data_IF_445580991031
#
_entry.id   IF_445580991031
#
_cell.length_a   1.000
_cell.length_b   1.000
_cell.length_c   1.000
_cell.angle_alpha   90.00
_cell.angle_beta   90.00
_cell.angle_gamma   90.00
#
_symmetry.space_group_name_H-M   'P 1'
#
loop_
_entity.id
_entity.type
_entity.pdbx_description
1 polymer ?
#
# COMPACT_ATOMS: atom_id res chain seq x y z
N UNK A 1 53.15 56.51 -13.44
CA UNK A 1 53.57 56.05 -12.47
C UNK A 1 54.15 54.85 -12.90
N UNK A 2 55.80 55.08 -12.67
CA UNK A 2 56.42 53.60 -13.03
C UNK A 2 57.42 53.07 -11.70
N UNK A 3 57.13 51.95 -11.36
CA UNK A 3 58.15 50.97 -11.10
C UNK A 3 58.56 51.34 -9.64
N UNK A 4 58.11 51.44 -8.78
CA UNK A 4 58.84 51.04 -7.38
C UNK A 4 58.82 49.26 -7.40
N UNK A 5 58.33 48.61 -7.77
CA UNK A 5 58.77 47.33 -7.92
C UNK A 5 59.71 46.61 -8.50
N UNK A 6 60.54 47.18 -9.62
CA UNK A 6 61.71 46.85 -9.92
C UNK A 6 63.32 47.04 -9.37
N UNK A 7 63.09 47.72 -8.23
CA UNK A 7 64.10 47.68 -7.61
C UNK A 7 64.98 46.60 -6.99
N UNK A 8 65.91 45.93 -7.09
CA UNK A 8 66.29 44.59 -6.55
C UNK A 8 66.31 44.83 -4.85
N UNK A 9 66.64 45.85 -4.77
CA UNK A 9 66.80 46.11 -3.00
C UNK A 9 65.80 46.39 -2.25
N UNK A 10 64.40 46.74 -2.69
CA UNK A 10 62.73 46.76 -2.39
C UNK A 10 62.69 45.21 -2.34
N UNK A 11 62.67 44.88 -3.58
CA UNK A 11 62.50 42.96 -3.29
C UNK A 11 63.06 42.55 -2.38
N UNK A 12 64.41 42.41 -2.47
CA UNK A 12 65.13 42.13 -1.07
C UNK A 12 64.29 42.56 0.51
N UNK A 13 64.04 43.92 0.80
CA UNK A 13 63.77 44.21 2.22
C UNK A 13 62.17 44.08 2.49
N UNK A 14 61.63 43.38 1.45
CA UNK A 14 60.49 42.90 1.20
C UNK A 14 59.87 41.26 1.71
N UNK A 15 60.81 40.35 1.03
CA UNK A 15 60.79 39.51 1.15
C UNK A 15 60.11 38.90 2.93
N UNK A 16 60.98 39.32 3.57
CA UNK A 16 60.54 38.52 4.61
C UNK A 16 59.41 38.48 5.18
N UNK A 17 58.63 40.02 4.84
CA UNK A 17 57.40 40.28 4.92
C UNK A 17 56.14 39.67 3.94
N UNK A 18 56.66 39.23 2.97
CA UNK A 18 56.09 38.60 1.97
C UNK A 18 55.97 36.86 2.41
N UNK A 19 57.02 36.76 2.97
CA UNK A 19 57.32 35.32 3.28
C UNK A 19 56.41 35.14 4.80
N UNK A 20 56.20 35.93 5.48
CA UNK A 20 55.32 35.73 6.62
C UNK A 20 53.69 35.80 6.47
N UNK A 21 54.05 36.89 5.48
CA UNK A 21 52.00 36.97 4.73
C UNK A 21 51.63 35.49 4.14
N UNK A 22 52.71 34.73 3.27
CA UNK A 22 52.55 33.75 2.77
C UNK A 22 52.31 32.11 3.49
N UNK A 23 53.31 32.64 4.71
CA UNK A 23 52.85 31.65 5.81
C UNK A 23 51.66 31.41 6.35
N UNK A 24 50.92 32.74 6.66
CA UNK A 24 49.60 33.16 7.32
C UNK A 24 48.64 32.91 6.67
N UNK A 25 48.94 33.15 5.59
CA UNK A 25 47.42 32.27 4.39
C UNK A 25 47.57 30.89 4.22
N UNK A 26 48.85 30.55 3.83
CA UNK A 26 48.79 29.01 3.90
C UNK A 26 48.35 28.06 5.34
N UNK A 27 48.73 28.51 6.50
CA UNK A 27 48.30 28.39 8.07
C UNK A 27 46.76 28.34 8.12
N UNK A 28 46.21 29.47 7.24
CA UNK A 28 44.84 29.74 7.37
C UNK A 28 43.93 28.59 6.43
N UNK A 29 44.35 28.49 5.44
CA UNK A 29 44.13 27.90 3.85
C UNK A 29 43.89 26.44 4.77
N UNK A 30 44.99 26.17 5.46
CA UNK A 30 45.30 24.44 5.57
C UNK A 30 44.16 24.25 6.86
N UNK A 31 44.40 24.88 8.06
CA UNK A 31 43.03 25.26 9.08
C UNK A 31 41.66 25.16 8.33
N UNK A 32 41.45 25.76 7.38
CA UNK A 32 39.93 25.87 6.75
C UNK A 32 39.56 24.71 6.25
N UNK A 33 40.82 23.99 5.18
CA UNK A 33 40.47 22.90 4.79
C UNK A 33 40.30 21.52 5.69
N UNK A 34 41.34 21.38 6.66
CA UNK A 34 41.07 20.41 7.83
C UNK A 34 39.43 20.32 8.79
N UNK A 35 38.53 22.25 8.47
CA UNK A 35 37.93 22.01 9.14
C UNK A 35 36.57 21.61 8.29
N UNK A 36 36.63 21.89 7.06
CA UNK A 36 35.86 21.34 5.61
C UNK A 36 35.95 19.81 5.61
N UNK A 37 37.20 19.20 5.91
CA UNK A 37 37.30 17.55 6.03
C UNK A 37 36.31 17.02 7.02
N UNK A 38 36.42 17.58 8.12
CA UNK A 38 36.19 17.44 9.52
C UNK A 38 34.58 17.27 8.99
N UNK A 39 34.17 18.47 8.95
CA UNK A 39 32.48 18.70 8.46
C UNK A 39 31.92 17.74 7.36
N UNK A 40 32.67 17.47 6.37
CA UNK A 40 32.69 16.48 5.15
C UNK A 40 32.16 14.87 5.79
N UNK A 41 33.20 14.69 6.58
CA UNK A 41 33.45 13.61 7.03
C UNK A 41 32.54 13.38 8.25
N UNK A 42 31.79 14.19 9.05
CA UNK A 42 30.56 14.09 9.82
C UNK A 42 29.33 14.25 8.48
N UNK A 43 29.23 14.27 7.92
CA UNK A 43 28.07 14.64 6.50
C UNK A 43 28.23 13.32 6.28
N UNK A 44 28.97 12.67 6.16
CA UNK A 44 29.15 11.78 5.21
C UNK A 44 28.82 10.42 5.99
N UNK A 45 29.40 10.44 7.24
CA UNK A 45 28.59 9.51 8.22
C UNK A 45 27.13 9.48 8.83
N UNK A 46 26.55 10.55 8.63
CA UNK A 46 25.31 10.99 9.30
C UNK A 46 24.30 10.49 7.77
N UNK A 47 24.72 10.83 6.41
CA UNK A 47 24.07 10.33 5.49
C UNK A 47 24.41 8.64 5.37
N UNK A 48 25.12 7.92 5.75
CA UNK A 48 25.08 6.48 5.71
C UNK A 48 24.51 6.17 6.83
N UNK A 49 24.14 6.60 8.30
CA UNK A 49 23.53 6.41 8.76
C UNK A 49 22.25 6.47 8.89
N UNK A 50 21.66 7.74 7.70
CA UNK A 50 20.52 7.49 6.82
C UNK A 50 19.89 6.85 6.09
N UNK A 51 21.00 6.26 5.13
CA UNK A 51 20.76 5.32 4.58
C UNK A 51 20.16 3.95 4.73
N UNK A 52 20.99 3.97 5.80
CA UNK A 52 20.98 2.18 6.63
C UNK A 52 19.51 2.43 6.72
N UNK A 53 19.23 3.67 7.85
CA UNK A 53 17.81 3.71 8.35
C UNK A 53 16.66 3.33 7.06
N UNK A 54 17.28 3.70 6.12
CA UNK A 54 16.03 4.01 5.10
C UNK A 54 15.32 2.29 4.78
N UNK A 55 17.02 2.13 4.40
CA UNK A 55 17.03 0.65 3.88
C UNK A 55 16.61 -0.42 4.61
N UNK A 56 16.68 0.01 6.13
CA UNK A 56 16.09 -1.40 7.18
C UNK A 56 14.51 -0.99 7.02
N UNK A 57 14.21 0.42 6.66
CA UNK A 57 12.82 0.80 6.84
C UNK A 57 12.16 0.32 5.63
N UNK A 58 12.83 0.39 4.41
CA UNK A 58 12.48 -0.48 3.08
C UNK A 58 12.11 -1.89 3.07
N UNK A 59 13.32 -2.63 3.41
CA UNK A 59 12.92 -3.73 3.79
C UNK A 59 11.75 -4.48 4.49
N UNK A 60 11.27 -3.54 5.72
CA UNK A 60 10.19 -3.84 6.42
C UNK A 60 8.64 -3.54 5.59
N UNK A 61 8.82 -2.43 4.56
CA UNK A 61 7.76 -1.21 4.64
C UNK A 61 7.80 -1.55 2.91
N UNK A 62 8.65 -1.70 2.18
CA UNK A 62 8.68 -2.10 0.99
C UNK A 62 9.19 -3.47 0.14
N UNK A 63 8.92 -4.56 0.35
CA UNK A 63 9.14 -5.51 -0.09
C UNK A 63 9.22 -5.76 -1.48
N UNK A 64 8.71 -4.68 -2.48
CA UNK A 64 8.75 -4.52 -3.77
C UNK A 64 10.38 -4.69 -4.52
N UNK A 65 11.00 -3.39 -3.75
CA UNK A 65 12.15 -2.89 -4.41
C UNK A 65 12.20 -1.57 -5.44
N UNK A 66 10.59 -1.84 -5.23
CA UNK A 66 10.51 -0.25 -6.21
C UNK A 66 10.39 1.23 -6.01
N UNK A 67 10.65 1.19 -4.17
CA UNK A 67 11.21 2.44 -3.60
C UNK A 67 10.06 2.77 -3.23
N UNK A 68 8.49 2.07 -3.18
CA UNK A 68 6.97 2.81 -3.36
C UNK A 68 7.06 2.70 -1.29
N UNK A 69 7.73 3.80 -0.97
CA UNK A 69 7.32 3.89 0.65
C UNK A 69 5.60 3.72 1.14
N UNK A 70 5.48 2.98 1.97
CA UNK A 70 4.10 2.53 2.97
C UNK A 70 3.71 3.92 3.60
N UNK A 71 4.87 4.98 3.66
CA UNK A 71 4.60 6.13 4.66
C UNK A 71 4.12 7.00 3.27
N UNK A 72 2.65 7.75 3.58
CA UNK A 72 2.11 8.58 3.17
C UNK A 72 2.88 9.89 3.46
N UNK A 73 3.23 10.74 2.25
CA UNK A 73 3.27 12.09 2.64
C UNK A 73 1.72 12.86 3.46
N UNK A 74 2.05 13.86 4.06
CA UNK A 74 0.58 14.36 4.93
C UNK A 74 -0.58 14.54 3.66
N UNK A 75 -0.08 14.75 2.46
CA UNK A 75 -1.12 15.60 1.41
C UNK A 75 -1.86 14.12 0.68
N UNK A 76 -1.01 13.19 0.99
CA UNK A 76 -2.15 12.03 0.41
C UNK A 76 -2.62 11.26 1.26
N UNK A 77 -2.35 11.34 2.89
CA UNK A 77 -2.87 10.80 3.89
C UNK A 77 -4.30 11.88 3.98
N UNK A 78 -4.12 13.53 4.00
CA UNK A 78 -5.86 14.20 3.78
C UNK A 78 -6.52 14.16 2.89
N UNK A 79 -5.95 13.52 1.78
CA UNK A 79 -6.69 13.55 -0.15
C UNK A 79 -7.66 11.84 0.81
N UNK A 80 -6.52 10.86 0.86
CA UNK A 80 -7.26 9.53 1.25
C UNK A 80 -8.57 10.08 2.42
N UNK A 81 -8.30 10.68 3.76
CA UNK A 81 -9.41 10.94 4.10
C UNK A 81 -10.74 11.75 3.60
N UNK A 82 -10.58 13.31 2.96
CA UNK A 82 -11.26 13.49 2.21
C UNK A 82 -12.66 12.74 1.42
N UNK A 83 -11.62 11.50 0.79
CA UNK A 83 -12.45 10.79 -0.03
C UNK A 83 -13.45 9.64 0.77
N UNK A 84 -12.88 9.12 2.07
CA UNK A 84 -13.81 8.36 2.94
C UNK A 84 -14.50 8.93 3.52
N UNK A 85 -14.46 10.53 4.12
CA UNK A 85 -15.25 11.18 4.75
C UNK A 85 -16.69 11.13 3.34
N UNK A 86 -16.21 11.77 2.47
CA UNK A 86 -17.30 11.84 1.16
C UNK A 86 -18.29 10.45 1.22
N UNK A 87 -17.71 9.55 1.26
CA UNK A 87 -18.47 8.48 1.97
C UNK A 87 -19.51 7.85 3.18
N UNK A 88 -18.61 8.42 3.93
CA UNK A 88 -18.91 8.03 5.15
C UNK A 88 -19.55 9.43 6.32
N UNK A 89 -19.75 10.54 5.50
CA UNK A 89 -20.45 11.11 6.40
C UNK A 89 -19.54 12.23 7.53
N UNK A 90 -18.77 11.61 7.97
CA UNK A 90 -17.86 12.04 8.85
C UNK A 90 -16.20 11.80 8.84
N UNK A 91 -15.19 13.20 8.84
CA UNK A 91 -13.97 13.21 8.39
C UNK A 91 -13.28 12.72 9.83
N UNK A 92 -13.90 13.35 10.79
CA UNK A 92 -12.76 12.54 12.30
C UNK A 92 -12.61 11.21 12.34
N UNK A 93 -14.04 10.46 11.72
CA UNK A 93 -14.50 8.88 12.09
C UNK A 93 -13.13 8.77 10.76
N UNK A 94 -13.68 9.31 9.56
CA UNK A 94 -12.47 8.45 8.37
C UNK A 94 -10.67 9.07 8.80
N UNK A 95 -10.78 10.07 9.61
CA UNK A 95 -9.13 10.68 9.78
C UNK A 95 -8.51 9.02 10.84
N UNK A 96 -9.41 9.05 12.13
CA UNK A 96 -8.87 8.02 12.90
C UNK A 96 -8.82 6.48 12.17
N UNK A 97 -10.01 5.78 11.24
CA UNK A 97 -9.66 4.72 10.48
C UNK A 97 -8.33 4.99 9.65
N UNK A 98 -8.62 5.69 9.07
CA UNK A 98 -7.08 5.61 7.75
C UNK A 98 -5.87 5.50 9.13
N UNK A 99 -5.54 6.46 9.84
CA UNK A 99 -4.24 6.17 10.77
C UNK A 99 -4.22 4.62 11.45
N UNK A 100 -5.74 4.30 11.80
CA UNK A 100 -5.52 2.95 12.14
C UNK A 100 -5.42 1.64 10.90
N UNK A 101 -5.49 1.62 9.62
CA UNK A 101 -5.68 1.10 8.42
C UNK A 101 -3.70 1.01 8.64
N UNK A 102 -3.34 2.22 8.34
CA UNK A 102 -2.32 2.81 8.14
C UNK A 102 -1.03 1.56 9.09
N UNK A 103 -1.31 1.82 10.75
CA UNK A 103 -0.27 0.79 11.44
C UNK A 103 -0.63 -0.29 11.31
N UNK A 104 -2.07 -0.98 10.57
CA UNK A 104 -2.41 -2.13 10.84
C UNK A 104 -1.70 -2.78 9.57
N UNK A 105 -1.41 -2.36 8.26
CA UNK A 105 -0.52 -2.37 7.08
C UNK A 105 0.90 -2.43 7.45
N UNK A 106 1.52 -1.56 7.81
CA UNK A 106 3.02 -1.73 8.82
C UNK A 106 3.23 -2.87 9.66
N UNK A 107 2.36 -3.15 10.73
CA UNK A 107 2.28 -4.10 11.31
C UNK A 107 2.21 -5.46 10.70
N UNK A 108 1.10 -5.78 9.69
CA UNK A 108 1.24 -7.10 9.04
C UNK A 108 1.94 -7.15 7.98
N UNK A 109 2.99 -6.08 7.43
CA UNK A 109 4.18 -6.28 6.17
C UNK A 109 5.32 -6.25 7.16
N UNK A 110 5.26 -5.97 8.34
CA UNK A 110 6.83 -6.06 9.37
C UNK A 110 6.75 -7.52 9.78
N UNK A 111 5.78 -8.08 9.94
CA UNK A 111 5.64 -9.63 10.57
C UNK A 111 4.83 -10.47 9.24
N UNK A 112 4.40 -10.36 8.38
CA UNK A 112 3.94 -11.02 7.75
C UNK A 112 5.02 -12.15 6.49
N UNK A 113 4.48 -12.54 5.50
CA UNK A 113 5.15 -13.36 4.61
C UNK A 113 4.48 -12.73 3.36
N UNK A 114 5.39 -12.66 2.53
CA UNK A 114 5.01 -11.95 1.09
C UNK A 114 4.94 -10.41 1.21
N UNK A 115 3.99 -10.00 0.19
CA UNK A 115 3.72 -8.30 0.17
C UNK A 115 1.97 -8.09 0.33
N UNK A 116 1.68 -6.99 0.79
CA UNK A 116 1.03 -6.27 -0.04
C UNK A 116 0.66 -5.44 -1.21
N UNK A 117 0.05 -6.01 -1.76
CA UNK A 117 -0.30 -5.64 -3.35
C UNK A 117 -0.86 -3.80 -3.53
N UNK A 118 -0.66 -3.26 -4.26
CA UNK A 118 -1.41 -1.93 -4.38
C UNK A 118 -0.52 -0.48 -3.09
N UNK A 119 -1.15 0.78 -3.93
CA UNK A 119 -0.59 1.36 -3.10
C UNK A 119 -1.36 1.83 -1.60
N UNK A 120 -0.25 2.50 -0.95
CA UNK A 120 -1.02 2.79 0.14
C UNK A 120 -2.46 3.13 0.50
N UNK A 121 -2.55 4.50 -0.26
CA UNK A 121 -3.60 4.78 -0.10
C UNK A 121 -4.76 3.78 -0.93
N UNK A 122 -4.69 3.19 -1.79
CA UNK A 122 -5.60 1.96 -2.11
C UNK A 122 -6.07 1.09 -0.63
N UNK A 123 -4.65 0.35 -0.17
CA UNK A 123 -5.45 -0.75 0.73
C UNK A 123 -5.39 0.12 2.02
N UNK A 124 -5.19 0.87 2.27
CA UNK A 124 -5.96 1.91 3.58
C UNK A 124 -7.18 2.11 3.31
N UNK A 125 -7.36 2.40 2.11
CA UNK A 125 -8.55 3.27 1.59
C UNK A 125 -9.99 2.19 1.73
N UNK A 126 -9.61 0.94 1.64
CA UNK A 126 -10.63 -0.30 1.93
C UNK A 126 -10.51 -0.83 3.51
N UNK A 127 -9.43 -0.43 3.68
CA UNK A 127 -9.67 -0.90 5.00
C UNK A 127 -10.09 -0.20 5.93
N UNK A 128 -10.30 1.17 5.91
CA UNK A 128 -10.46 2.17 6.65
C UNK A 128 -12.09 2.11 6.05
N UNK A 129 -12.57 2.27 4.95
CA UNK A 129 -13.99 2.89 4.46
C UNK A 129 -14.93 1.57 4.84
N UNK A 130 -14.31 0.35 4.43
CA UNK A 130 -15.80 -0.53 4.79
C UNK A 130 -16.15 -0.69 5.95
N UNK A 131 -15.56 -0.87 7.15
CA UNK A 131 -16.07 -0.70 8.72
C UNK A 131 -16.80 0.48 8.80
N UNK A 132 -16.24 1.47 8.26
CA UNK A 132 -17.24 2.94 8.32
C UNK A 132 -18.88 2.91 7.87
N UNK A 133 -18.80 1.48 6.39
CA UNK A 133 -19.76 1.54 5.95
C UNK A 133 -20.98 0.42 6.39
N UNK A 134 -20.65 0.29 7.61
CA UNK A 134 -22.18 -0.52 8.49
C UNK A 134 -21.94 -1.41 7.54
N UNK A 135 -21.52 -2.25 7.45
CA UNK A 135 -21.93 -3.75 7.28
C UNK A 135 -23.04 -4.37 7.17
N UNK A 136 -24.47 -4.95 6.93
CA UNK A 136 -25.32 -5.82 7.63
C UNK A 136 -24.70 -6.70 8.91
N UNK A 137 -23.80 -7.56 8.19
CA UNK A 137 -23.06 -8.68 8.95
C UNK A 137 -21.66 -8.92 8.77
N UNK A 138 -20.90 -9.78 9.77
CA UNK A 138 -19.23 -9.91 9.47
C UNK A 138 -19.05 -10.93 8.44
N UNK A 139 -19.91 -11.69 7.44
CA UNK A 139 -19.84 -12.19 6.57
C UNK A 139 -18.82 -11.68 5.57
N UNK A 140 -17.53 -11.86 5.84
CA UNK A 140 -16.79 -11.45 4.50
C UNK A 140 -16.24 -12.38 3.46
N UNK A 141 -15.86 -12.04 2.03
CA UNK A 141 -16.18 -12.69 0.69
C UNK A 141 -14.80 -12.04 0.58
N UNK A 142 -13.37 -12.59 0.17
CA UNK A 142 -12.68 -11.71 -0.98
C UNK A 142 -12.21 -13.06 -1.86
N UNK A 143 -12.17 -12.20 -3.14
CA UNK A 143 -12.09 -12.58 -4.23
C UNK A 143 -10.14 -12.13 -4.89
N UNK A 144 -9.19 -12.83 -4.98
CA UNK A 144 -8.00 -12.71 -5.11
C UNK A 144 -6.86 -12.15 -3.97
N UNK A 145 -6.48 -12.89 -2.97
CA UNK A 145 -6.19 -12.63 -1.78
C UNK A 145 -4.39 -12.56 -1.46
N UNK A 146 -4.22 -12.76 -3.02
CA UNK A 146 -2.47 -13.19 -2.84
C UNK A 146 -1.84 -13.75 -1.63
N UNK A 147 -1.43 -13.18 -0.52
CA UNK A 147 -0.94 -13.71 0.45
C UNK A 147 -1.53 -13.18 1.57
N UNK A 148 -2.95 -13.34 1.37
CA UNK A 148 -4.00 -13.15 2.48
C UNK A 148 -2.86 -12.15 3.59
N UNK A 149 -2.53 -10.82 3.57
CA UNK A 149 -2.37 -10.09 4.26
C UNK A 149 -3.50 -9.10 4.29
N UNK A 150 -4.02 -8.59 3.26
CA UNK A 150 -4.93 -7.54 3.19
C UNK A 150 -6.41 -8.45 4.00
N UNK A 151 -6.56 -9.34 3.65
CA UNK A 151 -7.69 -10.36 4.55
C UNK A 151 -7.63 -10.18 5.82
N UNK A 152 -6.00 -10.53 6.51
CA UNK A 152 -5.87 -10.35 7.94
C UNK A 152 -5.71 -8.97 8.54
N UNK A 153 -5.60 -8.09 7.58
CA UNK A 153 -6.06 -6.79 7.58
C UNK A 153 -7.48 -6.21 7.81
N UNK A 154 -8.28 -6.54 7.11
CA UNK A 154 -9.33 -6.46 6.94
C UNK A 154 -10.32 -7.21 8.18
N UNK A 155 -10.11 -8.00 8.25
CA UNK A 155 -10.51 -9.02 9.26
C UNK A 155 -10.22 -7.75 10.95
N UNK A 156 -9.06 -7.73 11.14
CA UNK A 156 -8.68 -6.70 12.19
C UNK A 156 -9.68 -5.60 12.01
N UNK A 157 -9.69 -5.02 11.17
CA UNK A 157 -10.41 -3.48 11.19
C UNK A 157 -11.93 -3.95 11.46
N UNK A 158 -12.41 -4.82 10.77
CA UNK A 158 -13.75 -5.10 10.91
C UNK A 158 -14.51 -5.66 12.39
N UNK A 159 -13.39 -6.22 13.12
CA UNK A 159 -13.55 -6.81 14.60
C UNK A 159 -13.77 -5.05 15.39
N UNK A 160 -12.60 -4.42 15.01
CA UNK A 160 -12.10 -3.43 15.85
C UNK A 160 -13.44 -2.38 15.98
N UNK A 161 -14.34 -2.35 14.73
CA UNK A 161 -15.70 -1.54 14.82
C UNK A 161 -16.39 -2.30 15.26
N UNK A 162 -16.34 -3.71 15.74
CA UNK A 162 -17.63 -3.84 16.95
C UNK A 162 -18.15 -5.29 16.00
N UNK A 163 -17.80 -5.86 14.77
CA UNK A 163 -18.60 -6.89 14.04
C UNK A 163 -17.23 -7.76 13.78
N UNK A 164 -18.12 -9.22 15.02
CA UNK A 164 -17.43 -10.28 14.46
C UNK A 164 -17.19 -10.97 13.39
N UNK A 165 -15.86 -11.03 12.48
CA UNK A 165 -15.57 -11.35 11.14
C UNK A 165 -15.78 -12.75 10.65
N UNK A 166 -16.47 -13.48 9.94
CA UNK A 166 -16.53 -14.73 9.60
C UNK A 166 -15.92 -14.56 7.68
N UNK A 167 -14.41 -15.00 7.53
CA UNK A 167 -13.84 -14.66 6.84
C UNK A 167 -13.67 -16.03 5.28
N UNK A 168 -14.10 -15.89 4.24
CA UNK A 168 -14.44 -16.59 2.87
C UNK A 168 -13.34 -15.59 1.94
N UNK A 169 -12.20 -17.05 1.81
CA UNK A 169 -11.22 -16.37 0.31
C UNK A 169 -11.38 -17.54 -0.67
N UNK A 170 -11.30 -16.67 -1.79
CA UNK A 170 -11.13 -17.32 -3.15
C UNK A 170 -10.27 -16.82 -3.64
N UNK A 171 -9.14 -18.06 -3.82
CA UNK A 171 -8.00 -17.52 -4.91
C UNK A 171 -7.37 -19.17 -5.40
N UNK A 172 -6.89 -18.72 -6.77
CA UNK A 172 -6.17 -20.23 -7.32
C UNK A 172 -4.67 -20.53 -6.68
N UNK A 173 -4.58 -19.59 -5.28
CA UNK A 173 -3.18 -19.74 -5.14
C UNK A 173 -1.94 -20.44 -5.42
N UNK A 174 -1.53 -20.10 -6.88
CA UNK A 174 -0.88 -21.01 -7.40
C UNK A 174 -0.48 -20.05 -8.66
N UNK A 175 1.13 -19.70 -8.81
CA UNK A 175 2.15 -19.18 -9.47
C UNK A 175 2.77 -18.21 -8.42
N UNK A 176 3.91 -16.98 -9.65
CA UNK A 176 4.60 -16.46 -9.00
C UNK A 176 4.26 -15.24 -9.70
N UNK A 177 3.12 -14.94 -10.49
CA UNK A 177 2.39 -13.81 -10.94
C UNK A 177 1.83 -13.39 -10.35
N UNK A 178 1.75 -11.76 -10.34
CA UNK A 178 0.40 -11.21 -9.65
C UNK A 178 -0.93 -11.37 -10.32
N UNK A 179 -1.09 -11.40 -11.87
CA UNK A 179 -1.98 -11.23 -12.34
C UNK A 179 -1.72 -12.24 -13.80
N UNK A 180 -2.24 -13.32 -14.04
CA UNK A 180 -2.60 -13.96 -15.00
C UNK A 180 -2.11 -13.53 -16.26
N UNK A 181 -0.84 -13.95 -17.24
CA UNK A 181 -0.36 -13.65 -18.65
C UNK A 181 0.52 -12.23 -18.44
N UNK A 182 0.78 -11.61 -17.28
CA UNK A 182 1.45 -10.78 -16.81
C UNK A 182 3.23 -11.51 -16.59
N UNK A 183 4.31 -10.35 -16.61
CA UNK A 183 5.51 -10.56 -16.10
C UNK A 183 5.80 -10.40 -14.58
N UNK A 184 4.75 -9.13 -13.87
CA UNK A 184 4.98 -8.79 -12.75
C UNK A 184 5.03 -10.00 -11.96
N UNK A 185 6.21 -10.18 -11.13
CA UNK A 185 6.27 -10.69 -9.79
C UNK A 185 5.48 -10.53 -8.77
N UNK A 186 4.64 -12.02 -8.24
CA UNK A 186 3.81 -11.24 -6.66
C UNK A 186 4.43 -10.90 -6.07
N UNK A 187 5.98 -11.37 -5.70
CA UNK A 187 6.81 -10.42 -4.76
C UNK A 187 8.93 -10.96 -5.43
N UNK A 188 8.79 -9.61 -5.18
CA UNK A 188 10.30 -9.22 -5.75
C UNK A 188 11.26 -10.49 -4.89
N UNK A 189 11.35 -10.96 -3.82
CA UNK A 189 11.78 -12.37 -2.94
C UNK A 189 11.85 -13.54 -3.15
N UNK A 190 10.51 -13.99 -4.40
CA UNK A 190 10.20 -15.07 -4.59
C UNK A 190 9.59 -15.80 -4.20
N UNK A 191 8.72 -15.72 -2.58
CA UNK A 191 8.12 -16.15 -2.49
C UNK A 191 6.67 -16.63 -2.84
N UNK A 192 6.50 -17.58 -2.93
CA UNK A 192 5.15 -18.48 -3.44
C UNK A 192 3.86 -18.38 -3.00
N UNK A 193 2.84 -17.75 -4.05
CA UNK A 193 1.52 -17.74 -3.48
C UNK A 193 0.55 -19.33 -3.13
N UNK A 194 0.68 -19.71 -1.99
CA UNK A 194 0.22 -20.85 -1.38
C UNK A 194 -0.59 -20.78 -0.19
N UNK A 195 -1.55 -21.60 0.68
CA UNK A 195 -2.24 -21.54 0.91
C UNK A 195 -1.74 -21.75 2.36
N UNK A 196 -0.39 -22.18 2.55
CA UNK A 196 0.10 -22.37 3.79
C UNK A 196 0.81 -20.97 4.17
N UNK A 197 1.30 -19.96 3.58
CA UNK A 197 1.69 -18.33 3.18
C UNK A 197 0.47 -18.21 4.00
N UNK A 198 -0.92 -18.19 3.10
CA UNK A 198 -1.91 -17.70 3.67
C UNK A 198 -2.32 -17.94 4.71
N UNK A 199 -2.71 -18.95 5.47
CA UNK A 199 -3.37 -19.59 6.75
C UNK A 199 -1.75 -18.57 8.03
N UNK A 200 -0.81 -18.59 7.81
CA UNK A 200 0.42 -18.18 8.22
C UNK A 200 0.32 -16.98 8.69
N UNK A 201 -0.33 -16.22 7.26
CA UNK A 201 -0.63 -14.97 7.58
C UNK A 201 -1.76 -14.53 8.53
N UNK A 202 -2.97 -15.56 8.37
CA UNK A 202 -4.02 -15.00 8.87
C UNK A 202 -4.06 -15.07 9.97
N UNK A 203 -3.02 -15.56 10.83
CA UNK A 203 -2.69 -16.55 12.27
C UNK A 203 -1.98 -14.98 12.79
N UNK A 204 -1.36 -14.13 12.08
CA UNK A 204 -1.10 -12.92 11.92
C UNK A 204 -2.01 -11.82 12.91
N UNK A 205 -3.37 -11.85 12.49
CA UNK A 205 -4.45 -11.32 12.83
C UNK A 205 -4.96 -10.99 14.25
N UNK A 206 -4.62 -11.81 14.68
CA UNK A 206 -4.57 -11.91 16.18
C UNK A 206 -6.28 -12.15 17.31
N UNK A 207 -7.33 -12.76 16.10
CA UNK A 207 -8.67 -13.23 16.32
C UNK A 207 -8.84 -14.87 16.27
N UNK A 208 -9.58 -15.04 17.15
CA UNK A 208 -10.27 -16.49 16.79
C UNK A 208 -10.66 -16.86 15.64
N UNK A 209 -11.65 -16.10 15.08
CA UNK A 209 -12.64 -16.10 13.79
C UNK A 209 -11.71 -16.30 12.58
N UNK A 210 -10.10 -15.57 12.76
CA UNK A 210 -9.19 -15.80 11.33
C UNK A 210 -8.39 -17.10 11.52
N UNK A 211 -8.96 -17.81 12.28
CA UNK A 211 -7.79 -19.37 12.46
C UNK A 211 -8.90 -20.19 11.92
N UNK A 212 -10.15 -20.24 11.78
CA UNK A 212 -11.55 -20.70 11.37
C UNK A 212 -11.65 -19.89 10.01
N UNK A 213 -10.59 -19.41 8.57
CA UNK A 213 -11.10 -18.79 8.21
C UNK A 213 -11.32 -19.97 6.46
N UNK A 214 -12.09 -19.93 6.23
CA UNK A 214 -12.48 -20.44 4.94
C UNK A 214 -11.58 -20.11 3.86
N UNK A 215 -10.79 -21.08 3.34
CA UNK A 215 -10.23 -20.91 2.04
C UNK A 215 -10.55 -21.76 1.15
N UNK A 216 -11.05 -21.72 -0.10
CA UNK A 216 -11.21 -22.21 -1.45
C UNK A 216 -10.56 -21.81 -2.82
N UNK A 217 -9.65 -22.43 -2.08
CA UNK A 217 -8.72 -22.98 -3.93
C UNK A 217 -9.12 -23.22 -5.12
N UNK A 218 -9.42 -22.23 -5.75
CA UNK A 218 -9.65 -22.07 -7.26
C UNK A 218 -9.96 -20.83 -8.23
N UNK A 219 -10.39 -20.73 -9.64
CA UNK A 219 -10.79 -19.66 -9.61
C UNK A 219 -12.14 -19.42 -9.02
N UNK A 220 -12.67 -17.94 -9.14
CA UNK A 220 -13.74 -17.54 -8.95
C UNK A 220 -14.82 -17.36 -10.51
N UNK A 221 -14.18 -17.66 -11.57
CA UNK A 221 -14.97 -18.18 -12.46
C UNK A 221 -15.31 -20.06 -12.38
N UNK A 222 -14.81 -20.94 -11.60
CA UNK A 222 -15.02 -22.13 -11.86
C UNK A 222 -16.85 -22.62 -10.62
N UNK A 223 -17.40 -23.30 -11.48
CA UNK A 223 -18.36 -23.27 -10.74
C UNK A 223 -18.67 -24.52 -9.60
N UNK A 224 -17.95 -25.23 -8.84
CA UNK A 224 -17.57 -25.93 -7.94
C UNK A 224 -17.16 -24.51 -6.77
N UNK A 225 -16.12 -24.06 -7.04
CA UNK A 225 -15.81 -22.57 -6.17
C UNK A 225 -16.87 -21.95 -5.87
N UNK A 226 -17.83 -21.40 -6.48
CA UNK A 226 -18.91 -20.39 -6.74
C UNK A 226 -19.82 -21.04 -5.74
N UNK A 227 -20.29 -22.72 -5.95
CA UNK A 227 -21.04 -23.23 -5.36
C UNK A 227 -20.80 -23.51 -3.75
N UNK A 228 -19.45 -23.69 -3.72
CA UNK A 228 -19.03 -24.09 -2.18
C UNK A 228 -18.85 -22.24 -1.14
N UNK A 229 -19.34 -21.73 -2.08
CA UNK A 229 -19.24 -20.71 -1.07
C UNK A 229 -19.94 -19.69 -1.07
N UNK A 230 -21.51 -20.17 -2.00
CA UNK A 230 -22.45 -19.66 -1.85
C UNK A 230 -23.49 -19.76 -1.10
N UNK A 231 -23.24 -20.62 0.03
CA UNK A 231 -24.16 -20.70 0.98
C UNK A 231 -24.70 -19.99 2.02
N UNK A 232 -24.43 -18.31 1.83
CA UNK A 232 -24.55 -17.61 2.52
C UNK A 232 -24.42 -16.66 2.19
N UNK A 233 -25.25 -15.39 2.88
CA UNK A 233 -25.33 -13.86 2.44
C UNK A 233 -23.99 -13.42 2.74
N UNK A 234 -22.93 -12.46 2.24
CA UNK A 234 -21.66 -11.73 2.67
C UNK A 234 -22.56 -10.53 2.85
N UNK A 235 -22.19 -9.88 4.23
CA UNK A 235 -22.07 -8.42 4.69
C UNK A 235 -20.86 -7.44 4.39
N UNK A 236 -19.75 -7.80 3.43
CA UNK A 236 -18.79 -7.38 2.77
C UNK A 236 -18.39 -8.63 1.49
N UNK A 237 -17.90 -8.14 0.68
CA UNK A 237 -17.50 -8.62 -1.10
C UNK A 237 -16.31 -7.76 -1.50
N UNK A 238 -15.12 -8.58 -1.24
CA UNK A 238 -13.91 -7.82 -2.12
C UNK A 238 -13.68 -8.38 -3.47
N UNK A 239 -13.97 -7.69 -4.75
CA UNK A 239 -13.21 -8.14 -5.71
C UNK A 239 -11.95 -7.97 -6.31
N UNK A 240 -11.33 -8.37 -5.94
CA UNK A 240 -9.38 -8.37 -6.39
C UNK A 240 -8.98 -9.41 -7.33
N UNK A 241 -9.71 -9.96 -7.68
CA UNK A 241 -9.31 -11.41 -8.40
C UNK A 241 -8.86 -11.31 -10.22
N UNK A 242 -9.68 -11.13 -11.14
CA UNK A 242 -9.17 -11.16 -12.60
C UNK A 242 -9.42 -9.89 -12.95
N UNK A 243 -8.77 -8.85 -13.82
CA UNK A 243 -9.19 -7.66 -13.86
C UNK A 243 -9.26 -7.15 -15.35
N UNK A 244 -9.72 -8.81 -16.14
CA UNK A 244 -10.46 -8.47 -17.48
C UNK A 244 -11.38 -8.12 -17.67
N UNK A 245 -12.15 -7.73 -18.75
CA UNK A 245 -13.56 -6.73 -18.94
C UNK A 245 -14.58 -8.52 -18.31
N UNK A 246 -14.63 -9.61 -18.62
CA UNK A 246 -14.88 -10.52 -18.82
C UNK A 246 -14.78 -10.89 -16.99
N UNK A 247 -13.97 -11.29 -16.62
CA UNK A 247 -13.98 -11.60 -15.52
C UNK A 247 -14.50 -11.52 -14.49
N UNK A 248 -14.18 -9.47 -14.13
CA UNK A 248 -14.92 -8.62 -13.48
C UNK A 248 -16.61 -8.93 -13.50
N UNK A 249 -17.09 -8.91 -14.97
CA UNK A 249 -18.39 -8.63 -15.24
C UNK A 249 -18.83 -10.23 -14.81
N UNK A 250 -18.52 -11.26 -15.00
CA UNK A 250 -18.79 -12.68 -14.23
C UNK A 250 -18.60 -12.49 -12.77
N UNK A 251 -17.70 -11.94 -11.85
CA UNK A 251 -17.42 -12.03 -10.94
C UNK A 251 -18.79 -10.79 -10.01
N UNK A 252 -18.95 -9.82 -10.78
CA UNK A 252 -19.88 -8.41 -10.34
C UNK A 252 -21.34 -9.54 -10.44
N UNK A 253 -21.74 -10.22 -11.45
CA UNK A 253 -22.80 -10.72 -11.43
C UNK A 253 -23.19 -12.49 -10.55
N UNK A 254 -22.28 -12.69 -10.59
CA UNK A 254 -22.14 -13.70 -9.22
C UNK A 254 -22.55 -13.20 -8.07
N UNK A 255 -21.15 -11.86 -7.03
CA UNK A 255 -21.54 -11.35 -6.54
C UNK A 255 -22.86 -10.91 -5.77
N UNK A 256 -23.53 -9.69 -6.66
CA UNK A 256 -25.43 -9.57 -6.62
C UNK A 256 -25.96 -10.63 -6.22
N UNK A 257 -25.59 -11.94 -6.11
CA UNK A 257 -26.60 -13.10 -5.98
C UNK A 257 -26.33 -13.38 -4.45
N UNK A 258 -25.42 -13.04 -3.92
CA UNK A 258 -24.73 -13.48 -2.79
C UNK A 258 -24.16 -12.59 -1.98
N UNK A 259 -24.08 -11.36 -1.72
CA UNK A 259 -24.29 -10.21 -0.98
C UNK A 259 -25.52 -9.57 0.14
N UNK A 260 -25.27 -9.90 0.67
CA UNK A 260 -26.39 -9.42 1.85
C UNK A 260 -27.32 -8.10 1.76
N UNK A 261 -28.69 -7.90 1.79
CA UNK A 261 -29.17 -6.61 1.77
C UNK A 261 -28.88 -5.77 2.27
N UNK A 262 -28.21 -4.45 1.97
CA UNK A 262 -27.10 -3.81 2.41
C UNK A 262 -25.78 -4.09 2.56
N UNK A 263 -25.77 -4.92 1.98
CA UNK A 263 -23.99 -5.25 2.19
C UNK A 263 -23.10 -4.74 1.06
N UNK A 264 -21.75 -4.23 1.17
CA UNK A 264 -20.84 -4.07 0.72
C UNK A 264 -20.08 -4.32 -0.18
N UNK A 265 -19.87 -4.18 -1.30
CA UNK A 265 -19.13 -4.43 -2.45
C UNK A 265 -17.96 -3.07 -2.50
N UNK A 266 -16.68 -3.95 -2.68
CA UNK A 266 -15.53 -3.50 -3.00
C UNK A 266 -14.95 -4.09 -4.05
N UNK A 267 -14.98 -2.91 -5.44
CA UNK A 267 -14.55 -3.13 -6.41
C UNK A 267 -12.98 -2.64 -6.97
N UNK A 268 -11.97 -3.08 -6.69
CA UNK A 268 -10.91 -2.83 -6.80
C UNK A 268 -9.99 -2.56 -8.03
N UNK A 269 -9.15 -1.10 -8.08
CA UNK A 269 -8.62 -0.89 -9.58
C UNK A 269 -9.73 -0.44 -10.27
N UNK A 270 -10.71 -0.42 -10.43
CA UNK A 270 -12.17 0.66 -10.86
C UNK A 270 -11.50 1.90 -11.29
N UNK A 271 -10.84 2.08 -10.71
CA UNK A 271 -9.79 3.86 -10.77
C UNK A 271 -8.35 3.42 -11.37
N UNK A 272 -8.05 2.61 -11.45
CA UNK A 272 -6.84 2.15 -12.43
C UNK A 272 -6.36 2.00 -13.73
N UNK A 273 -5.98 3.19 -14.32
CA UNK A 273 -5.63 2.90 -15.95
C UNK A 273 -4.77 1.96 -16.58
N UNK A 274 -4.29 1.13 -15.71
CA UNK A 274 -3.37 0.18 -16.32
C UNK A 274 -4.57 -1.30 -16.51
N UNK A 275 -5.82 -0.96 -15.57
CA UNK A 275 -7.02 -2.24 -15.67
C UNK A 275 -8.03 -1.69 -16.05
N UNK A 276 -8.34 -1.10 -17.53
CA UNK A 276 -9.67 -0.32 -17.63
C UNK A 276 -10.70 -1.24 -17.55
N UNK A 277 -10.27 -2.99 -18.25
CA UNK A 277 -11.39 -3.89 -18.29
C UNK A 277 -12.27 -3.39 -16.92
N UNK A 278 -11.73 -2.88 -15.57
CA UNK A 278 -12.40 -3.25 -14.41
C UNK A 278 -13.73 -2.18 -14.63
N UNK A 279 -13.30 -0.87 -14.90
CA UNK A 279 -14.20 -0.14 -14.80
C UNK A 279 -15.27 -0.27 -15.75
N UNK A 280 -14.76 -0.70 -17.16
CA UNK A 280 -15.40 -1.07 -18.21
C UNK A 280 -16.77 -2.15 -17.90
N UNK A 281 -16.30 -3.21 -17.06
CA UNK A 281 -17.52 -3.98 -16.66
C UNK A 281 -18.26 -3.43 -15.49
N UNK A 282 -17.94 -2.79 -14.83
CA UNK A 282 -18.48 -2.42 -13.84
C UNK A 282 -19.28 -0.96 -14.10
N UNK A 283 -19.25 0.02 -15.11
CA UNK A 283 -19.90 1.04 -15.53
C UNK A 283 -20.90 0.04 -16.52
N UNK A 284 -20.88 -1.11 -17.56
CA UNK A 284 -22.03 -1.65 -18.00
C UNK A 284 -22.71 -2.65 -16.83
N UNK A 285 -22.46 -2.79 -16.14
CA UNK A 285 -22.98 -4.11 -15.02
C UNK A 285 -24.55 -3.02 -14.37
N UNK A 286 -23.64 -1.72 -14.05
CA UNK A 286 -24.77 -0.49 -13.61
C UNK A 286 -25.57 0.10 -14.89
N UNK A 287 -25.34 -0.12 -15.75
CA UNK A 287 -26.35 0.64 -16.84
C UNK A 287 -27.36 -0.39 -17.33
N UNK A 288 -27.35 -1.35 -16.92
CA UNK A 288 -28.06 -2.33 -17.46
C UNK A 288 -29.55 -1.89 -16.34
N UNK A 289 -29.43 -1.25 -15.07
CA UNK A 289 -30.90 -1.05 -14.50
C UNK A 289 -31.53 -2.03 -13.99
N UNK A 290 -30.94 -3.20 -13.79
CA UNK A 290 -31.28 -4.11 -13.22
C UNK A 290 -31.02 -4.86 -12.19
N UNK A 291 -29.78 -4.23 -11.98
CA UNK A 291 -28.77 -4.44 -10.87
C UNK A 291 -29.32 -4.26 -9.64
N UNK A 292 -29.01 -4.62 -8.67
CA UNK A 292 -29.42 -4.53 -6.69
C UNK A 292 -28.14 -3.87 -6.24
N UNK A 293 -26.98 -3.67 -6.99
CA UNK A 293 -25.75 -2.52 -7.03
C UNK A 293 -26.24 -1.25 -7.24
N UNK A 294 -25.48 0.12 -6.04
CA UNK A 294 -25.74 1.29 -6.00
C UNK A 294 -24.55 1.58 -5.72
N UNK A 295 -24.24 2.14 -6.85
CA UNK A 295 -22.51 2.71 -6.44
C UNK A 295 -22.80 4.05 -5.27
N UNK A 296 -21.64 3.88 -4.40
CA UNK A 296 -21.40 5.06 -3.14
C UNK A 296 -20.27 5.85 -3.49
N UNK A 297 -19.52 5.21 -3.99
CA UNK A 297 -18.46 6.63 -4.37
C UNK A 297 -17.37 5.79 -5.09
N UNK A 298 -16.21 6.42 -4.39
CA UNK A 298 -14.37 6.14 -5.03
C UNK A 298 -13.88 6.57 -3.88
N UNK A 299 -12.76 5.52 -2.94
CA UNK A 299 -11.77 6.14 -2.22
C UNK A 299 -10.23 5.31 -3.23
N UNK A 300 -10.04 6.38 -3.54
CA UNK A 300 -8.38 5.84 -4.20
C UNK A 300 -8.56 5.33 -5.62
N UNK A 301 -8.54 4.26 -5.73
CA UNK A 301 -8.63 3.41 -7.45
C UNK A 301 -9.89 2.35 -7.27
N UNK A 302 -10.60 2.10 -5.58
CA UNK A 302 -11.47 0.95 -5.75
C UNK A 302 -12.80 1.70 -5.73
N UNK A 303 -13.84 1.31 -6.27
CA UNK A 303 -15.51 1.79 -6.41
C UNK A 303 -15.86 0.96 -5.09
N UNK A 304 -16.78 1.53 -4.29
CA UNK A 304 -17.60 1.36 -2.97
C UNK A 304 -19.11 0.89 -3.60
N UNK A 305 -19.93 0.16 -3.95
CA UNK A 305 -21.63 -0.19 -3.89
C UNK A 305 -21.77 -0.75 -2.44
N UNK A 306 -23.38 -0.18 -2.95
CA UNK A 306 -24.30 -1.54 -1.48
C UNK A 306 -25.29 -2.01 -2.67
N UNK A 307 -25.28 -2.88 -2.21
CA UNK A 307 -26.89 -4.09 -2.42
C UNK A 307 -28.31 -3.33 -1.55
N UNK A 308 -29.02 -3.52 -2.54
CA UNK A 308 -30.12 -2.77 -2.26
C UNK A 308 -31.44 -3.81 -2.23
#
# INVERSE_FOLDING_TARGET
MPSLLRNRLTKRALRPAITLVDRHIRLRVDRTAEQLRSELDVLRRDAEGMRRSQYALGLLLDGTGRGAHRIPPAREMDELVRQIADLCGNEAHARRSAVVAYRTVVALEALGVGRLAGSTSNVCGKLATVPLLSPPNGSILEIGTLYGLFASALTRMVHRAGIEPDLTIVDPLAGFQLQPGTTQPADPTGTPVRADVVRANLALCGGGSARESRIRQGFSSDPEVRDAVSDRAYGVVVVDGDHSLEGVAADLDWVERIVAPGGIVVLDDYGDASWPGVREALDKHLADGSSRLRMLGRVSTSAYLRAV
#
